data_IF_049410820692
#
_entry.id   IF_049410820692
#
_cell.length_a   1.000
_cell.length_b   1.000
_cell.length_c   1.000
_cell.angle_alpha   90.00
_cell.angle_beta   90.00
_cell.angle_gamma   90.00
#
_symmetry.space_group_name_H-M   'P 1'
#
loop_
_entity.id
_entity.type
_entity.pdbx_description
1 polymer ?
#
# COMPACT_ATOMS: atom_id res chain seq x y z
N UNK A 1 -7.54 17.00 -10.28
CA UNK A 1 -7.58 15.08 -9.53
C UNK A 1 -8.62 14.83 -10.77
N UNK A 2 -8.11 13.61 -10.96
CA UNK A 2 -8.79 12.53 -12.25
C UNK A 2 -8.68 11.64 -11.72
N UNK A 3 -10.33 10.92 -12.71
CA UNK A 3 -10.48 9.58 -12.44
C UNK A 3 -9.32 8.32 -12.78
N UNK A 4 -9.35 7.16 -12.36
CA UNK A 4 -8.45 6.40 -13.28
C UNK A 4 -8.62 6.28 -14.95
N UNK A 5 -9.59 6.51 -15.31
CA UNK A 5 -9.75 6.51 -16.57
C UNK A 5 -9.08 8.15 -17.19
N UNK A 6 -8.86 8.66 -16.42
CA UNK A 6 -8.13 9.87 -16.71
C UNK A 6 -9.37 11.25 -16.97
N UNK A 7 -10.22 11.04 -16.83
CA UNK A 7 -11.53 11.79 -16.59
C UNK A 7 -11.31 13.19 -15.14
N UNK A 8 -11.24 14.47 -15.55
CA UNK A 8 -10.71 15.44 -14.84
C UNK A 8 -12.40 15.58 -14.49
N UNK A 9 -11.85 15.54 -12.78
CA UNK A 9 -13.62 15.82 -12.33
C UNK A 9 -13.47 16.48 -11.03
N UNK A 10 -11.86 17.37 -10.80
CA UNK A 10 -12.02 18.75 -9.96
C UNK A 10 -10.62 19.13 -9.94
N UNK A 11 -10.03 19.94 -8.92
CA UNK A 11 -8.53 20.54 -8.89
C UNK A 11 -8.24 20.39 -7.61
N UNK A 12 -7.44 20.20 -7.36
CA UNK A 12 -6.84 19.74 -5.94
C UNK A 12 -5.64 20.85 -5.38
N UNK A 13 -5.55 21.23 -4.23
CA UNK A 13 -5.02 22.30 -3.53
C UNK A 13 -3.54 22.49 -3.47
N UNK A 14 -2.65 21.09 -3.66
CA UNK A 14 -1.92 20.70 -3.87
C UNK A 14 -1.30 19.11 -3.27
N UNK A 15 -0.51 18.20 -4.15
CA UNK A 15 -0.78 16.93 -3.95
C UNK A 15 -0.15 16.14 -2.14
N UNK A 16 0.50 17.35 -1.53
CA UNK A 16 0.92 17.18 -0.65
C UNK A 16 -0.24 17.10 0.73
N UNK A 17 -0.71 17.81 0.07
CA UNK A 17 -2.36 18.09 1.34
C UNK A 17 -2.88 16.61 1.11
N UNK A 18 -2.88 15.33 0.48
CA UNK A 18 -3.73 14.03 0.17
C UNK A 18 -2.48 13.46 0.63
N UNK A 19 -3.33 12.01 1.37
CA UNK A 19 -2.88 10.70 1.54
C UNK A 19 -3.57 9.68 0.87
N UNK A 20 -3.08 8.75 0.79
CA UNK A 20 -3.91 7.18 -0.09
C UNK A 20 -4.59 7.29 0.99
N UNK A 21 -6.20 6.41 0.12
CA UNK A 21 -7.08 6.01 0.80
C UNK A 21 -7.76 6.93 1.53
N UNK A 22 -7.55 8.71 1.64
CA UNK A 22 -8.37 9.30 1.97
C UNK A 22 -9.43 9.81 1.13
N UNK A 23 -10.75 9.98 2.13
CA UNK A 23 -11.83 10.37 1.56
C UNK A 23 -12.60 11.25 1.50
N UNK A 24 -12.48 12.06 2.84
CA UNK A 24 -12.96 13.46 3.11
C UNK A 24 -12.02 14.53 2.90
N UNK A 25 -12.45 15.82 2.73
CA UNK A 25 -12.15 17.15 1.92
C UNK A 25 -10.90 16.73 0.65
N UNK A 26 -12.04 15.93 0.02
CA UNK A 26 -11.26 15.67 -1.71
C UNK A 26 -11.97 16.94 -2.49
N UNK A 27 -13.05 17.41 -2.09
CA UNK A 27 -14.15 18.71 -2.85
C UNK A 27 -14.31 18.07 -3.79
N UNK A 28 -15.00 16.32 -3.24
CA UNK A 28 -15.50 15.31 -4.69
C UNK A 28 -16.75 14.83 -4.59
N UNK A 29 -17.78 15.54 -4.49
CA UNK A 29 -19.13 14.76 -4.00
C UNK A 29 -20.16 15.05 -5.30
N UNK A 30 -21.39 14.04 -5.17
CA UNK A 30 -22.61 14.23 -5.96
C UNK A 30 -22.45 14.34 -7.16
N UNK A 31 -21.42 13.95 -7.52
CA UNK A 31 -21.57 13.31 -9.49
C UNK A 31 -22.47 13.00 -10.01
N UNK A 32 -23.38 12.65 -11.07
CA UNK A 32 -23.98 11.93 -11.87
C UNK A 32 -23.78 10.89 -12.22
N UNK A 33 -22.35 10.93 -12.49
CA UNK A 33 -21.70 10.10 -13.67
C UNK A 33 -20.47 9.17 -12.15
N UNK A 34 -20.86 8.22 -12.29
CA UNK A 34 -20.29 7.08 -11.01
C UNK A 34 -21.22 6.20 -10.66
N UNK A 35 -20.29 5.44 -9.74
CA UNK A 35 -21.41 3.75 -9.13
C UNK A 35 -22.12 4.42 -7.89
N UNK A 36 -21.82 5.66 -7.51
CA UNK A 36 -22.81 6.04 -5.89
C UNK A 36 -21.47 5.87 -4.66
N UNK A 37 -20.58 5.23 -5.22
CA UNK A 37 -19.62 4.58 -3.82
C UNK A 37 -18.69 6.13 -3.44
N UNK A 38 -18.40 6.13 -2.26
CA UNK A 38 -17.48 7.11 -2.20
C UNK A 38 -16.01 7.03 -2.71
N UNK A 39 -15.63 8.52 -3.04
CA UNK A 39 -14.14 8.80 -3.93
C UNK A 39 -13.13 8.37 -2.69
N UNK A 40 -12.02 8.02 -3.21
CA UNK A 40 -11.05 7.65 -2.35
C UNK A 40 -9.52 8.12 -3.12
N UNK A 41 -8.08 8.87 -2.91
CA UNK A 41 -7.30 9.09 -3.35
C UNK A 41 -6.43 7.82 -2.92
N UNK A 42 -6.58 7.04 -4.63
CA UNK A 42 -5.42 6.19 -5.32
C UNK A 42 -4.01 6.28 -5.25
N UNK A 43 -3.66 7.53 -5.92
CA UNK A 43 -2.54 7.35 -6.54
C UNK A 43 -2.24 9.11 -6.41
N UNK A 44 -0.89 9.92 -6.76
CA UNK A 44 0.00 10.63 -6.85
C UNK A 44 0.29 10.85 -7.89
N UNK A 45 0.30 11.40 -9.01
CA UNK A 45 1.58 11.68 -9.73
C UNK A 45 2.24 12.87 -10.20
N UNK A 46 3.42 13.01 -9.43
CA UNK A 46 4.10 14.16 -9.10
C UNK A 46 4.69 14.75 -10.61
N UNK A 47 4.78 13.73 -11.84
CA UNK A 47 5.61 14.52 -12.91
C UNK A 47 4.08 14.93 -13.43
N UNK A 48 2.87 14.77 -13.56
CA UNK A 48 2.06 15.51 -14.00
C UNK A 48 0.45 16.40 -13.68
N UNK A 49 1.58 16.19 -11.97
CA UNK A 49 1.10 17.05 -11.04
C UNK A 49 -0.92 16.67 -10.96
N UNK A 50 -0.92 15.63 -10.75
CA UNK A 50 -2.17 14.95 -10.73
C UNK A 50 -2.48 14.12 -9.44
N UNK A 51 -4.08 13.98 -8.69
CA UNK A 51 -4.06 13.31 -7.77
C UNK A 51 -5.12 12.65 -8.58
N UNK A 52 -4.85 11.57 -8.40
CA UNK A 52 -5.92 10.49 -8.99
C UNK A 52 -6.69 9.82 -7.84
N UNK A 53 -8.37 9.62 -8.08
CA UNK A 53 -9.07 9.18 -7.17
C UNK A 53 -10.22 7.69 -7.75
N UNK A 54 -10.38 6.75 -6.75
CA UNK A 54 -11.28 5.95 -7.70
C UNK A 54 -12.54 5.61 -6.80
N UNK A 55 -13.73 5.27 -6.95
CA UNK A 55 -14.64 4.37 -6.31
C UNK A 55 -14.51 3.58 -5.21
N UNK A 56 -15.19 3.30 -4.12
CA UNK A 56 -15.04 1.91 -3.70
C UNK A 56 -14.11 2.09 -2.88
N UNK A 57 -14.08 1.35 -1.56
CA UNK A 57 -13.08 0.63 -0.70
C UNK A 57 -12.25 -0.68 -0.98
N UNK A 58 -12.58 -1.44 -1.74
CA UNK A 58 -12.28 -2.31 -1.71
C UNK A 58 -11.68 -2.37 -3.26
N UNK A 59 -11.65 -1.26 -3.89
CA UNK A 59 -10.39 -0.82 -5.19
C UNK A 59 -9.46 -1.35 -5.25
N UNK A 60 -8.93 -2.29 -5.68
CA UNK A 60 -7.65 -3.13 -6.19
C UNK A 60 -6.14 -1.98 -6.01
N UNK A 61 -6.87 -0.76 -7.02
CA UNK A 61 -5.21 0.62 -6.75
C UNK A 61 -5.41 0.51 -5.24
N UNK A 62 -6.56 0.65 -4.19
CA UNK A 62 -6.32 0.48 -2.37
C UNK A 62 -5.66 -0.31 -1.89
N UNK A 63 -5.46 -1.40 -2.60
CA UNK A 63 -4.84 -2.85 -1.96
C UNK A 63 -3.30 -3.15 -2.01
N UNK A 64 -2.50 -3.27 -1.39
CA UNK A 64 -1.11 -3.38 -1.79
C UNK A 64 -1.26 -5.12 -0.72
N UNK A 65 -0.70 -5.88 -1.26
CA UNK A 65 0.03 -7.70 -1.24
C UNK A 65 1.44 -7.36 -0.79
N UNK A 66 2.24 -6.19 -1.02
CA UNK A 66 3.52 -5.80 -1.02
C UNK A 66 4.16 -4.51 -0.46
N UNK A 67 4.92 -4.64 0.24
CA UNK A 67 5.56 -3.39 0.31
C UNK A 67 7.02 -3.23 0.85
N UNK A 68 8.02 -2.14 -0.05
CA UNK A 68 9.31 -1.42 0.79
C UNK A 68 9.40 -0.87 1.39
N UNK A 69 10.41 -0.87 2.43
CA UNK A 69 10.63 0.11 3.31
C UNK A 69 12.12 -0.06 3.33
N UNK A 70 12.77 1.56 3.42
CA UNK A 70 14.26 2.28 3.89
C UNK A 70 14.19 2.50 5.39
N UNK A 71 15.60 2.90 5.58
CA UNK A 71 15.51 3.74 6.81
C UNK A 71 15.38 2.76 8.19
N UNK A 72 15.64 1.22 8.08
CA UNK A 72 15.48 0.47 8.96
C UNK A 72 16.56 0.35 10.21
N UNK A 73 15.27 0.23 11.27
CA UNK A 73 16.00 0.36 12.55
C UNK A 73 15.57 -0.91 13.30
N UNK A 74 16.20 -1.83 14.05
CA UNK A 74 15.93 -2.63 14.88
C UNK A 74 16.31 -2.54 16.23
N UNK A 75 15.43 -2.96 16.98
CA UNK A 75 15.85 -2.35 18.50
C UNK A 75 16.81 -3.68 19.21
N UNK A 76 16.74 -4.83 18.75
CA UNK A 76 17.72 -5.75 18.93
C UNK A 76 19.07 -5.37 17.83
N UNK A 77 19.52 -4.51 17.66
CA UNK A 77 20.33 -3.96 17.11
C UNK A 77 20.37 -5.13 15.15
N UNK A 78 20.23 -5.97 15.61
CA UNK A 78 19.90 -7.04 13.96
C UNK A 78 18.19 -6.95 13.00
N UNK A 79 18.14 -7.09 12.16
CA UNK A 79 17.35 -7.89 11.55
C UNK A 79 16.38 -9.05 12.02
N UNK A 80 15.05 -9.53 11.87
CA UNK A 80 14.87 -11.00 11.81
C UNK A 80 15.69 -11.85 10.99
N UNK A 81 16.05 -12.84 11.50
CA UNK A 81 16.75 -13.85 11.02
C UNK A 81 15.87 -15.36 10.71
N UNK A 82 14.64 -15.55 10.99
CA UNK A 82 13.76 -16.58 10.87
C UNK A 82 12.33 -16.35 10.32
N UNK A 83 12.21 -17.37 9.51
CA UNK A 83 10.99 -17.23 8.88
C UNK A 83 9.33 -17.33 10.08
N UNK A 84 9.43 -16.69 11.47
CA UNK A 84 8.31 -16.87 12.26
C UNK A 84 7.23 -16.29 11.84
N UNK A 85 6.44 -16.36 12.89
CA UNK A 85 4.60 -15.89 12.28
C UNK A 85 4.95 -14.39 12.95
N UNK A 86 5.31 -13.18 11.80
CA UNK A 86 5.47 -11.61 11.78
C UNK A 86 4.03 -11.17 11.38
N UNK A 87 4.20 -9.82 12.26
CA UNK A 87 2.86 -9.16 12.17
C UNK A 87 3.48 -7.72 11.57
N UNK A 88 2.78 -6.90 10.82
CA UNK A 88 3.05 -5.30 10.42
C UNK A 88 1.99 -4.38 11.02
N UNK A 89 2.67 -3.25 11.21
CA UNK A 89 1.62 -2.06 11.10
C UNK A 89 1.75 -1.43 10.12
N UNK A 90 1.19 -1.03 9.12
CA UNK A 90 2.09 0.34 8.24
C UNK A 90 1.22 1.52 8.39
N UNK A 91 -0.08 1.65 8.97
CA UNK A 91 -0.80 3.11 9.95
C UNK A 91 -0.64 2.41 11.46
N UNK A 92 -0.69 3.89 11.90
CA UNK A 92 -0.74 4.08 13.47
C UNK A 92 -2.37 3.55 13.43
N UNK A 93 -2.14 2.61 14.80
CA UNK A 93 -3.56 1.65 15.21
C UNK A 93 -4.60 1.15 13.95
N UNK A 94 -3.83 0.53 12.88
CA UNK A 94 -4.06 -0.68 12.15
C UNK A 94 -4.33 -2.15 13.17
N UNK A 95 -4.65 -2.51 12.68
CA UNK A 95 -4.82 -4.18 13.04
C UNK A 95 -3.41 -4.40 12.29
N UNK A 96 -3.00 -5.59 13.75
CA UNK A 96 -2.05 -6.55 12.64
C UNK A 96 -1.96 -7.54 11.89
N UNK A 97 -1.01 -7.39 10.49
CA UNK A 97 -1.18 -7.74 9.39
C UNK A 97 -0.21 -8.52 9.47
N UNK A 98 -0.70 -10.01 9.32
CA UNK A 98 -0.07 -11.42 8.74
C UNK A 98 1.53 -10.75 7.73
N UNK A 99 2.33 -11.50 7.62
CA UNK A 99 3.33 -10.95 6.73
C UNK A 99 4.21 -11.59 6.70
N UNK A 100 5.25 -11.91 5.23
CA UNK A 100 6.99 -12.13 5.47
C UNK A 100 7.63 -11.33 5.44
N UNK A 101 8.82 -11.25 5.97
CA UNK A 101 9.88 -10.79 5.66
C UNK A 101 11.16 -10.85 4.75
N UNK A 102 11.12 -10.51 3.99
CA UNK A 102 12.15 -10.50 3.25
C UNK A 102 13.47 -9.13 3.42
N UNK A 103 14.86 -9.41 4.11
CA UNK A 103 16.17 -8.86 3.88
C UNK A 103 15.82 -8.39 2.32
N UNK A 104 16.29 -7.14 1.63
CA UNK A 104 16.96 -6.52 1.24
C UNK A 104 18.39 -6.16 0.69
N UNK A 105 18.79 -5.05 0.08
CA UNK A 105 20.17 -4.76 0.15
C UNK A 105 20.27 -3.23 0.98
N UNK A 106 21.07 -2.72 1.82
CA UNK A 106 21.54 -2.13 2.67
C UNK A 106 20.83 -1.79 3.79
N UNK A 107 19.97 -0.86 4.34
CA UNK A 107 18.81 -0.80 5.29
C UNK A 107 17.63 -0.90 4.95
N UNK A 108 17.43 -1.67 3.59
CA UNK A 108 15.94 -2.17 2.93
C UNK A 108 15.37 -3.27 3.20
N UNK A 109 14.07 -3.55 3.81
CA UNK A 109 13.47 -4.73 3.45
C UNK A 109 12.27 -4.68 2.66
N UNK A 110 11.35 -5.89 2.54
CA UNK A 110 10.28 -6.40 1.62
C UNK A 110 9.56 -6.93 3.16
N UNK A 111 7.45 -6.85 2.56
CA UNK A 111 7.10 -6.97 3.29
C UNK A 111 6.06 -7.65 2.20
N UNK A 112 5.86 -9.00 3.02
CA UNK A 112 4.52 -9.40 1.66
C UNK A 112 3.60 -9.93 2.58
N UNK A 113 2.02 -9.42 2.35
CA UNK A 113 1.46 -9.73 3.43
C UNK A 113 0.85 -10.83 3.03
N UNK A 114 0.00 -11.43 3.87
CA UNK A 114 -1.30 -12.79 3.67
C UNK A 114 -2.67 -12.57 3.38
N UNK A 115 -2.76 -11.37 3.59
CA UNK A 115 -4.12 -10.55 3.04
C UNK A 115 -3.32 -9.02 2.38
N UNK A 116 -4.06 -8.58 1.08
CA UNK A 116 -4.03 -7.06 1.00
C UNK A 116 -4.38 -5.85 1.73
N UNK A 117 -3.56 -5.59 2.34
CA UNK A 117 -3.34 -4.24 2.86
C UNK A 117 -4.09 -2.67 2.59
N UNK A 118 -4.73 -2.05 2.78
CA UNK A 118 -5.23 -1.32 2.36
C UNK A 118 -4.79 0.33 3.04
N UNK A 119 -4.54 0.76 1.67
CA UNK A 119 -3.84 2.46 1.34
C UNK A 119 -2.43 2.16 2.11
N UNK A 120 -1.64 1.38 1.63
CA UNK A 120 -0.40 1.66 2.26
C UNK A 120 0.59 2.45 1.39
N UNK A 121 1.30 3.88 2.78
CA UNK A 121 1.21 5.15 1.86
C UNK A 121 2.61 5.17 2.06
N UNK A 122 3.75 5.62 0.96
CA UNK A 122 4.69 6.17 1.17
C UNK A 122 5.22 7.32 2.04
N UNK A 123 6.26 7.12 3.31
CA UNK A 123 6.46 8.09 3.68
C UNK A 123 6.26 7.93 5.28
N UNK A 124 4.96 6.87 5.56
CA UNK A 124 4.42 6.06 6.61
C UNK A 124 5.60 5.09 7.18
N UNK A 125 5.57 4.94 8.93
CA UNK A 125 6.01 3.69 9.60
C UNK A 125 5.90 2.55 8.52
N UNK A 126 6.71 1.57 8.64
CA UNK A 126 6.27 -0.05 8.60
C UNK A 126 6.92 -0.66 10.08
N UNK A 127 6.18 -0.98 10.71
CA UNK A 127 6.70 -1.41 12.19
C UNK A 127 6.36 -3.13 12.05
N UNK A 128 7.31 -3.53 12.25
CA UNK A 128 7.30 -5.31 12.09
C UNK A 128 7.41 -5.97 13.87
N UNK A 129 6.33 -7.11 14.40
CA UNK A 129 6.19 -7.27 15.31
C UNK A 129 6.18 -8.83 15.17
N UNK A 130 6.67 -9.66 16.35
CA UNK A 130 6.33 -10.64 17.31
C UNK A 130 5.63 -11.00 18.16
N UNK A 131 4.39 -11.91 18.12
CA UNK A 131 3.27 -11.26 19.35
C UNK A 131 2.95 -10.01 19.83
N UNK A 132 3.62 -9.97 20.82
CA UNK A 132 3.61 -8.82 21.93
C UNK A 132 4.84 -7.94 21.93
N UNK A 133 5.74 -8.53 21.26
CA UNK A 133 7.23 -7.80 20.54
C UNK A 133 7.37 -7.21 19.51
N UNK A 134 7.85 -5.54 19.61
CA UNK A 134 8.54 -4.86 18.30
C UNK A 134 9.85 -5.33 18.11
N UNK A 135 9.95 -5.08 16.79
CA UNK A 135 11.38 -6.40 16.49
C UNK A 135 12.31 -5.02 16.03
N UNK A 136 11.04 -3.57 15.33
CA UNK A 136 11.71 -2.60 14.88
C UNK A 136 10.78 -2.64 13.63
N UNK A 137 11.59 -1.33 12.51
CA UNK A 137 10.48 -0.89 11.31
C UNK A 137 11.54 0.11 10.31
N UNK A 138 10.72 0.59 9.61
CA UNK A 138 10.88 1.68 8.28
C UNK A 138 10.20 2.20 8.34
N UNK A 139 11.19 3.35 7.13
CA UNK A 139 9.74 3.93 6.22
C UNK A 139 9.41 3.62 5.29
N UNK A 140 8.03 3.44 4.80
CA UNK A 140 7.96 3.20 3.66
C UNK A 140 8.21 3.79 2.40
N UNK A 141 8.79 2.98 1.49
CA UNK A 141 9.50 3.90 0.49
C UNK A 141 8.27 3.53 -0.87
N UNK A 142 7.93 2.37 -0.80
CA UNK A 142 6.57 2.10 -2.04
C UNK A 142 6.20 0.71 -1.90
N UNK A 143 4.48 0.88 -1.83
CA UNK A 143 3.59 -0.67 -1.89
C UNK A 143 3.41 -1.19 -3.53
N UNK A 144 2.98 -1.85 -3.81
CA UNK A 144 2.79 -3.17 -4.98
C UNK A 144 1.29 -2.97 -5.18
N UNK A 145 0.57 -2.60 -5.62
CA UNK A 145 -1.11 -2.67 -5.83
C UNK A 145 -1.15 -4.43 -6.33
N UNK A 146 -2.27 -5.06 -5.49
CA UNK A 146 -2.52 -5.90 -5.69
C UNK A 146 -2.92 -6.12 -7.10
N UNK A 147 -2.43 -6.61 -7.98
CA UNK A 147 -3.06 -6.67 -9.56
C UNK A 147 -3.95 -7.34 -9.78
N UNK A 148 -4.52 -7.91 -8.99
CA UNK A 148 -5.40 -9.71 -8.96
C UNK A 148 -4.51 -10.17 -9.19
N UNK A 149 -4.56 -11.31 -8.83
CA UNK A 149 -4.09 -12.62 -9.07
C UNK A 149 -4.72 -13.09 -10.78
N UNK A 150 -3.61 -12.79 -11.79
CA UNK A 150 -3.81 -12.77 -13.08
C UNK A 150 -3.74 -14.81 -13.10
N UNK A 151 -4.72 -15.40 -12.84
CA UNK A 151 -4.56 -16.63 -13.29
C UNK A 151 -4.19 -16.82 -14.45
N UNK A 152 -3.05 -17.57 -14.98
CA UNK A 152 -2.44 -17.31 -16.16
C UNK A 152 -0.80 -17.92 -15.89
N UNK A 153 -0.72 -19.21 -15.05
CA UNK A 153 0.61 -19.76 -15.69
C UNK A 153 0.09 -21.01 -16.25
N UNK A 154 0.90 -21.09 -17.20
CA UNK A 154 0.34 -22.33 -18.22
C UNK A 154 1.23 -23.53 -17.44
N UNK A 155 0.44 -24.56 -17.55
CA UNK A 155 0.80 -25.63 -17.09
C UNK A 155 2.07 -26.32 -18.23
N UNK A 156 3.48 -26.25 -18.08
CA UNK A 156 4.49 -26.81 -19.04
C UNK A 156 4.25 -28.02 -18.95
N UNK A 157 3.36 -28.76 -19.67
CA UNK A 157 3.39 -29.89 -19.79
C UNK A 157 4.45 -30.79 -20.00
N UNK A 158 4.42 -31.86 -20.06
CA UNK A 158 5.43 -33.02 -20.10
C UNK A 158 5.94 -33.21 -21.34
N UNK A 159 7.09 -33.10 -21.53
CA UNK A 159 8.47 -33.59 -22.39
C UNK A 159 9.36 -34.24 -21.61
N UNK A 160 9.05 -35.39 -20.92
CA UNK A 160 10.30 -37.00 -21.59
C UNK A 160 9.48 -37.77 -20.94
#
# INVERSE_FOLDING_TARGET
IVTEDGRRIGEHVGLSFYTLGQRKGIGIGGQREGSGEPWFVARKDLERNALVVVQGHEHPWLLSDRLVADSASWIAGEPPVDDGLLAAKTRYRQQDAGCRFERLDGDRFALHFDEPQWAVTPGQSAVLYRGEVCLGGGIIASATEDAGRRDGEPAADELR
#
